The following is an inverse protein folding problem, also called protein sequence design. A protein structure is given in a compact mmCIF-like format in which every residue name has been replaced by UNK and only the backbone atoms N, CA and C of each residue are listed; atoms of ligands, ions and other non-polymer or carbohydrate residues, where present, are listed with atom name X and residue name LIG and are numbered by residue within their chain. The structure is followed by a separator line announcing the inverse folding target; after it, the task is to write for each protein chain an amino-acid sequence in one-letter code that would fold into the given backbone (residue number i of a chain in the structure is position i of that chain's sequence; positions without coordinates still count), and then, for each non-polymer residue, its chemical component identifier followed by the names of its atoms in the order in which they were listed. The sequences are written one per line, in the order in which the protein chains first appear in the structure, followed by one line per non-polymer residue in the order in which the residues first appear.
data_IF_241880867963
#
_entry.id   IF_241880867963
#
_cell.length_a   1.000
_cell.length_b   1.000
_cell.length_c   1.000
_cell.angle_alpha   90.00
_cell.angle_beta   90.00
_cell.angle_gamma   90.00
#
_symmetry.space_group_name_H-M   'P 1'
#
loop_
_entity.id
_entity.type
_entity.pdbx_description
1 polymer ?
#
# COMPACT_ATOMS: atom_id res chain seq x y z
N UNK A 1 -2.54 -10.92 12.54
CA UNK A 1 -4.38 -10.35 12.41
C UNK A 1 -4.65 -9.67 11.34
N UNK A 2 -5.16 -9.85 10.35
CA UNK A 2 -5.34 -9.01 9.47
C UNK A 2 -6.91 -8.50 9.42
N UNK A 3 -8.00 -7.42 9.75
CA UNK A 3 -8.97 -6.86 9.09
C UNK A 3 -9.02 -6.93 7.53
N UNK A 4 -10.13 -7.68 6.81
CA UNK A 4 -9.93 -7.30 5.57
C UNK A 4 -10.86 -5.57 5.32
N UNK A 5 -10.38 -5.24 3.94
CA UNK A 5 -11.50 -4.06 3.18
C UNK A 5 -12.11 -4.28 3.07
N UNK A 6 -13.54 -4.31 2.79
CA UNK A 6 -14.56 -4.43 2.20
C UNK A 6 -14.71 -3.70 1.01
N UNK A 7 -15.11 -4.09 -0.10
CA UNK A 7 -15.09 -3.62 -1.22
C UNK A 7 -16.81 -3.90 -1.77
N UNK A 8 -17.52 -3.03 -2.89
CA UNK A 8 -18.46 -3.48 -3.73
C UNK A 8 -18.58 -3.49 -5.15
N UNK A 9 -19.38 -4.55 -5.57
CA UNK A 9 -19.22 -4.53 -7.26
C UNK A 9 -20.74 -4.41 -7.31
N UNK A 10 -21.18 -3.57 -8.30
CA UNK A 10 -22.58 -3.47 -8.63
C UNK A 10 -23.47 -3.22 -7.63
N UNK A 11 -23.05 -2.48 -6.31
CA UNK A 11 -23.48 -2.21 -4.81
C UNK A 11 -23.99 -3.96 -3.70
N UNK A 12 -23.29 -5.25 -4.45
CA UNK A 12 -23.04 -6.18 -3.73
C UNK A 12 -21.47 -5.98 -2.82
N UNK A 13 -21.28 -6.40 -1.43
CA UNK A 13 -20.13 -6.34 -0.75
C UNK A 13 -19.53 -7.63 -0.71
N UNK A 14 -18.35 -7.64 -1.09
CA UNK A 14 -17.09 -8.34 -0.96
C UNK A 14 -15.84 -8.33 -0.21
N UNK A 15 -15.49 -9.75 0.17
CA UNK A 15 -14.21 -9.33 0.80
C UNK A 15 -13.12 -10.18 0.28
N UNK A 16 -11.99 -10.09 -0.24
CA UNK A 16 -10.87 -10.31 -1.19
C UNK A 16 -10.76 -11.74 -0.10
N UNK A 17 -10.28 -13.19 -0.76
CA UNK A 17 -9.77 -14.02 -0.63
C UNK A 17 -11.25 -15.39 0.56
N UNK A 18 -12.20 -14.42 0.52
CA UNK A 18 -13.37 -14.84 1.79
C UNK A 18 -14.73 -14.92 0.66
N UNK A 19 -14.89 -14.13 0.13
CA UNK A 19 -16.02 -14.08 -0.81
C UNK A 19 -15.83 -13.75 -1.93
N UNK A 20 -14.88 -13.47 -2.59
CA UNK A 20 -14.31 -13.39 -4.43
C UNK A 20 -13.17 -13.45 -4.20
N UNK A 21 -12.44 -14.04 -5.27
CA UNK A 21 -11.52 -14.12 -5.98
C UNK A 21 -10.62 -13.42 -6.80
N UNK A 22 -9.34 -13.33 -6.34
CA UNK A 22 -8.38 -12.11 -7.65
C UNK A 22 -9.24 -12.98 -8.90
N UNK A 23 -9.31 -13.69 -9.38
CA UNK A 23 -9.61 -14.07 -11.22
C UNK A 23 -10.92 -13.60 -11.03
N UNK A 24 -11.77 -13.92 -10.57
CA UNK A 24 -13.23 -13.26 -11.02
C UNK A 24 -13.49 -11.63 -10.45
N UNK A 25 -12.94 -11.03 -9.52
CA UNK A 25 -12.58 -9.56 -9.75
C UNK A 25 -12.19 -9.23 -11.14
N UNK A 26 -10.86 -9.31 -11.24
CA UNK A 26 -10.27 -9.17 -12.38
C UNK A 26 -11.12 -9.10 -13.88
N UNK A 27 -12.04 -10.45 -14.04
CA UNK A 27 -13.28 -10.52 -14.66
C UNK A 27 -14.30 -9.28 -14.68
N UNK A 28 -14.82 -9.00 -13.58
CA UNK A 28 -15.94 -7.97 -13.43
C UNK A 28 -15.40 -6.91 -13.25
N UNK A 29 -13.85 -6.44 -13.45
CA UNK A 29 -13.25 -5.12 -13.33
C UNK A 29 -13.57 -5.05 -14.98
N UNK A 30 -12.80 -5.82 -15.99
CA UNK A 30 -12.78 -5.98 -17.27
C UNK A 30 -13.88 -6.06 -17.88
N UNK A 31 -15.56 -5.89 -17.46
CA UNK A 31 -16.70 -5.61 -17.61
C UNK A 31 -17.82 -4.49 -17.30
N UNK A 32 -16.67 -3.52 -17.04
CA UNK A 32 -16.87 -2.19 -16.46
C UNK A 32 -17.81 -1.93 -15.03
N UNK A 33 -17.99 -3.27 -14.53
CA UNK A 33 -19.12 -2.81 -13.14
C UNK A 33 -18.19 -1.98 -12.41
N UNK A 34 -19.53 -1.00 -11.49
CA UNK A 34 -19.14 -0.12 -11.04
C UNK A 34 -18.65 -0.79 -9.54
N UNK A 35 -17.01 -0.36 -9.06
CA UNK A 35 -16.48 -1.43 -8.14
C UNK A 35 -16.12 0.38 -6.86
N UNK A 36 -16.14 0.10 -5.92
CA UNK A 36 -15.96 0.92 -4.50
C UNK A 36 -15.70 0.20 -3.80
N UNK A 37 -15.29 1.01 -2.60
CA UNK A 37 -14.64 0.11 -1.64
C UNK A 37 -15.20 0.98 -0.32
N UNK A 38 -14.52 0.88 1.03
CA UNK A 38 -15.08 1.21 1.78
C UNK A 38 -14.44 0.92 3.20
N UNK A 39 -14.16 1.47 3.88
CA UNK A 39 -13.44 1.02 5.41
C UNK A 39 -14.48 -0.32 6.39
N UNK A 40 -13.32 -0.82 7.29
CA UNK A 40 -14.22 -2.35 8.05
C UNK A 40 -14.78 -1.40 8.91
N UNK A 41 -16.21 -2.00 9.14
CA UNK A 41 -17.06 -1.37 10.05
C UNK A 41 -16.64 -0.88 11.31
N UNK A 42 -17.00 -0.03 11.98
CA UNK A 42 -16.32 0.06 13.43
C UNK A 42 -16.38 -1.21 14.75
N UNK A 43 -18.07 -1.74 14.41
CA UNK A 43 -18.00 -3.13 15.39
C UNK A 43 -17.44 -4.37 14.91
N UNK A 44 -17.25 -4.45 13.35
CA UNK A 44 -15.57 -5.12 13.41
C UNK A 44 -14.44 -5.25 14.00
N UNK A 45 -14.36 -4.04 13.66
CA UNK A 45 -12.63 -3.62 14.32
C UNK A 45 -12.58 -3.50 15.91
N UNK A 46 -13.91 -3.17 16.52
CA UNK A 46 -13.66 -3.12 17.84
C UNK A 46 -13.82 -4.99 18.38
N UNK A 47 -14.96 -5.81 17.45
CA UNK A 47 -14.83 -6.62 18.03
C UNK A 47 -13.55 -7.58 17.75
N UNK A 48 -12.72 -7.32 16.84
CA UNK A 48 -11.59 -8.15 16.73
C UNK A 48 -10.95 -8.00 17.75
N UNK A 49 -10.42 -6.34 18.28
CA UNK A 49 -10.04 -6.06 19.34
C UNK A 49 -10.09 -6.09 20.27
N UNK A 50 -11.33 -6.76 20.91
CA UNK A 50 -11.86 -6.85 22.08
C UNK A 50 -11.67 -8.95 21.91
N UNK A 51 -11.88 -9.72 20.89
CA UNK A 51 -11.46 -11.06 21.30
C UNK A 51 -9.18 -10.80 21.03
N UNK A 52 -8.88 -9.87 20.68
CA UNK A 52 -7.50 -10.40 20.65
C UNK A 52 -6.68 -10.05 22.21
N UNK A 53 -7.62 -8.62 23.05
CA UNK A 53 -7.57 -8.23 24.03
C UNK A 53 -7.60 -9.45 25.19
N UNK A 54 -8.52 -10.80 25.28
CA UNK A 54 -8.23 -11.61 25.77
C UNK A 54 -7.35 -12.53 25.91
N UNK A 55 -6.43 -12.19 24.69
CA UNK A 55 -5.17 -13.24 25.04
C UNK A 55 -3.59 -12.14 24.83
N UNK A 56 -4.04 -11.42 24.81
CA UNK A 56 -2.67 -9.97 24.63
C UNK A 56 -2.98 -8.65 25.39
N UNK A 57 -2.12 -8.32 26.23
CA UNK A 57 -2.10 -7.13 26.61
C UNK A 57 -2.27 -6.02 26.18
N UNK A 58 -1.72 -5.73 25.41
CA UNK A 58 -1.51 -4.62 23.99
C UNK A 58 -2.05 -5.15 22.69
N UNK A 59 -2.17 -4.25 21.61
CA UNK A 59 -2.53 -4.43 20.39
C UNK A 59 -1.66 -3.34 19.61
N UNK A 60 -1.14 -3.39 18.74
CA UNK A 60 -0.64 -2.65 17.52
C UNK A 60 -1.41 -2.57 16.68
N UNK A 61 -2.28 -1.62 16.05
CA UNK A 61 -3.22 -1.41 14.42
C UNK A 61 -2.38 -1.00 14.09
N UNK A 62 -2.15 -1.41 12.61
CA UNK A 62 -1.11 -0.39 11.31
C UNK A 62 -2.21 -0.78 10.38
N UNK A 63 -3.00 0.31 10.19
CA UNK A 63 -3.62 0.25 8.71
C UNK A 63 -2.55 1.36 7.98
N UNK A 64 -3.70 1.02 6.76
CA UNK A 64 -2.96 2.11 5.62
C UNK A 64 -2.93 3.56 5.81
N UNK A 65 -2.07 4.30 5.03
CA UNK A 65 -2.23 5.56 4.89
C UNK A 65 -3.61 6.37 5.41
N UNK A 66 -3.59 7.42 6.45
CA UNK A 66 -4.38 7.95 6.86
C UNK A 66 -5.11 9.29 5.14
N UNK A 67 -3.90 9.48 4.42
CA UNK A 67 -4.11 10.19 2.89
C UNK A 67 -4.91 9.14 2.22
N UNK A 68 -4.90 7.79 2.63
CA UNK A 68 -5.91 7.15 1.13
C UNK A 68 -6.85 6.67 1.64
N UNK A 69 -7.08 6.55 2.97
CA UNK A 69 -7.99 5.90 4.02
C UNK A 69 -8.74 6.43 4.88
N UNK A 70 -9.67 6.55 5.29
CA UNK A 70 -10.39 6.69 6.76
C UNK A 70 -10.55 5.96 7.61
N UNK A 71 -10.03 4.88 7.31
CA UNK A 71 -9.70 3.56 8.35
C UNK A 71 -8.74 3.96 9.80
N UNK A 72 -7.52 4.72 9.12
CA UNK A 72 -6.76 5.20 10.29
C UNK A 72 -7.26 5.84 11.24
N UNK A 73 -8.22 6.96 11.04
CA UNK A 73 -8.42 7.98 11.52
C UNK A 73 -9.85 7.39 12.59
N UNK A 74 -10.40 6.90 11.76
CA UNK A 74 -11.91 5.75 12.22
C UNK A 74 -11.18 5.39 13.79
N UNK A 75 -10.22 3.96 13.34
CA UNK A 75 -9.49 2.99 14.28
C UNK A 75 -8.54 4.18 15.38
N UNK A 76 -8.20 5.08 15.22
CA UNK A 76 -7.85 6.32 16.08
C UNK A 76 -8.75 6.72 17.12
N UNK A 77 -9.87 6.82 16.74
CA UNK A 77 -11.14 7.51 17.49
C UNK A 77 -11.59 6.29 18.14
N UNK A 78 -11.55 4.58 17.42
CA UNK A 78 -12.10 3.59 18.29
C UNK A 78 -11.13 3.49 19.50
N UNK A 79 -9.64 3.64 19.28
CA UNK A 79 -9.21 3.04 20.13
C UNK A 79 -8.87 3.96 21.47
N UNK A 80 -9.89 5.35 21.53
CA UNK A 80 -9.58 5.78 22.62
C UNK A 80 -10.63 5.33 23.93
N UNK A 81 -11.48 4.79 23.61
CA UNK A 81 -11.99 3.98 24.43
C UNK A 81 -11.17 2.33 24.88
N UNK A 82 -10.04 2.86 24.59
CA UNK A 82 -9.04 1.15 25.44
C UNK A 82 -8.61 1.56 25.97
N UNK A 83 -8.20 2.49 26.23
CA UNK A 83 -7.91 3.63 27.73
C UNK A 83 -5.77 2.99 27.72
N UNK A 84 -5.15 3.13 26.09
CA UNK A 84 -4.40 3.12 25.65
C UNK A 84 -3.46 1.57 25.41
N UNK A 85 -4.72 0.85 25.70
CA UNK A 85 -4.08 -0.99 25.34
C UNK A 85 -4.15 -0.97 23.91
N UNK A 86 -4.59 -0.26 22.76
CA UNK A 86 -4.97 -0.18 21.71
C UNK A 86 -4.24 1.24 21.36
N UNK A 87 -3.06 0.84 20.24
CA UNK A 87 -2.06 1.77 19.54
C UNK A 87 -2.11 1.57 18.04
N UNK A 88 -2.91 2.53 17.61
CA UNK A 88 -3.28 3.02 16.27
C UNK A 88 -1.64 3.49 15.85
N UNK A 89 -1.74 3.25 14.68
CA UNK A 89 -0.13 3.84 13.92
C UNK A 89 -0.39 4.39 12.52
N UNK A 90 -0.33 5.63 12.35
CA UNK A 90 -0.09 6.25 11.41
C UNK A 90 1.29 6.45 10.84
N UNK A 91 1.72 5.52 9.90
CA UNK A 91 2.86 5.22 9.09
C UNK A 91 2.92 5.58 7.85
N UNK A 92 2.12 6.23 7.58
CA UNK A 92 1.80 6.70 6.17
C UNK A 92 2.10 6.00 4.93
N UNK A 93 2.09 4.26 5.28
CA UNK A 93 2.45 3.39 4.41
C UNK A 93 1.43 2.58 3.85
N UNK A 94 1.25 1.70 3.08
CA UNK A 94 0.46 0.79 2.38
C UNK A 94 1.07 0.03 1.72
N UNK A 95 0.78 -1.64 1.14
CA UNK A 95 1.04 -2.21 0.46
C UNK A 95 2.39 -2.82 0.86
N UNK A 96 3.32 -3.40 0.04
CA UNK A 96 4.27 -4.20 0.75
C UNK A 96 5.45 -3.32 1.99
N UNK A 97 5.15 -1.61 1.81
CA UNK A 97 5.78 -0.86 2.86
C UNK A 97 4.76 -0.59 4.00
N UNK A 98 3.96 -0.68 4.33
CA UNK A 98 2.88 -1.53 5.35
C UNK A 98 2.92 -3.03 5.86
N UNK A 99 3.29 -3.73 5.13
CA UNK A 99 3.50 -4.92 5.31
C UNK A 99 5.34 -5.01 5.92
N UNK A 100 5.82 -4.16 5.88
CA UNK A 100 6.92 -4.29 6.19
C UNK A 100 6.91 -3.39 7.57
N UNK A 101 6.10 -2.62 7.85
CA UNK A 101 6.35 -1.99 9.44
C UNK A 101 5.81 -2.63 9.87
N UNK A 102 4.47 -3.98 9.57
CA UNK A 102 4.09 -4.84 10.66
C UNK A 102 5.57 -6.11 10.93
N UNK A 103 6.24 -5.98 9.90
CA UNK A 103 7.61 -7.14 10.45
C UNK A 103 8.72 -6.17 11.17
N UNK A 104 9.23 -5.04 10.92
CA UNK A 104 9.39 -4.20 12.06
C UNK A 104 8.80 -3.76 13.05
N UNK A 105 7.31 -3.85 13.49
CA UNK A 105 6.55 -3.74 14.28
C UNK A 105 7.29 -5.09 15.45
N UNK A 106 7.04 -6.42 14.65
CA UNK A 106 7.24 -7.59 15.57
C UNK A 106 8.75 -7.55 15.82
N UNK A 107 9.90 -6.68 15.48
CA UNK A 107 11.02 -6.70 15.55
C UNK A 107 11.31 -6.01 17.09
N UNK A 108 10.51 -4.81 16.90
CA UNK A 108 10.33 -3.74 18.21
C UNK A 108 9.92 -4.96 19.14
N UNK A 109 8.74 -5.47 19.17
CA UNK A 109 8.03 -6.19 20.31
C UNK A 109 9.15 -6.97 20.61
N UNK A 110 9.76 -7.72 19.72
CA UNK A 110 10.93 -9.19 20.45
C UNK A 110 12.25 -8.26 21.00
N UNK A 111 12.03 -6.62 20.37
CA UNK A 111 13.30 -6.45 21.77
C UNK A 111 12.67 -5.68 22.48
N UNK A 112 11.54 -6.00 23.67
CA UNK A 112 10.35 -5.73 24.65
C UNK A 112 9.94 -4.66 24.18
N UNK A 113 9.97 -3.90 23.21
CA UNK A 113 9.14 -2.30 23.26
C UNK A 113 7.41 -2.39 23.35
N UNK A 114 7.27 -1.85 24.02
CA UNK A 114 5.65 -1.45 24.68
C UNK A 114 4.95 -0.94 22.98
N UNK A 115 3.44 -1.33 22.79
CA UNK A 115 2.77 -1.00 21.86
C UNK A 115 3.23 0.52 21.82
N UNK A 116 2.96 1.19 22.43
CA UNK A 116 3.08 2.82 22.51
C UNK A 116 4.72 3.04 22.15
N UNK A 117 5.43 2.58 22.69
CA UNK A 117 6.90 2.71 21.87
C UNK A 117 7.17 2.05 20.32
N UNK A 118 6.41 1.21 19.87
CA UNK A 118 6.81 0.57 18.73
C UNK A 118 5.79 1.90 17.84
N UNK A 119 4.55 2.63 18.32
CA UNK A 119 3.80 3.29 17.13
C UNK A 119 4.63 4.47 17.25
N UNK A 120 5.11 4.90 18.66
CA UNK A 120 6.52 6.28 18.26
C UNK A 120 7.37 6.36 17.29
N UNK A 121 8.25 5.25 17.28
CA UNK A 121 9.32 4.70 16.42
C UNK A 121 8.22 4.71 14.73
N UNK A 122 7.59 3.66 14.61
CA UNK A 122 6.82 3.55 13.13
C UNK A 122 6.84 4.90 12.72
N UNK A 123 5.90 5.50 13.64
CA UNK A 123 5.29 7.01 12.81
C UNK A 123 6.40 7.98 12.72
N UNK A 124 7.44 8.01 13.51
CA UNK A 124 8.61 8.79 13.68
C UNK A 124 9.50 8.40 12.21
N UNK A 125 9.49 7.03 12.00
CA UNK A 125 9.94 6.70 10.96
C UNK A 125 9.09 7.29 9.48
N UNK A 126 8.00 7.37 9.45
CA UNK A 126 7.10 7.55 8.48
C UNK A 126 7.86 7.61 6.97
N UNK A 127 8.36 8.88 7.22
CA UNK A 127 8.99 9.65 6.05
C UNK A 127 10.44 8.15 5.43
N UNK A 128 10.80 7.09 6.25
CA UNK A 128 11.52 6.53 5.63
C UNK A 128 11.18 5.31 4.29
N UNK A 129 9.89 5.52 4.09
CA UNK A 129 10.06 5.12 2.58
C UNK A 129 9.49 5.58 1.53
N UNK A 130 9.29 4.98 0.22
CA UNK A 130 8.96 5.63 -0.88
C UNK A 130 8.60 4.36 -1.78
N UNK A 131 7.56 5.08 -2.41
CA UNK A 131 7.01 4.19 -3.44
C UNK A 131 6.65 4.10 -4.48
N UNK A 132 7.28 4.24 -5.77
CA UNK A 132 7.24 4.54 -7.27
C UNK A 132 6.07 3.12 -7.81
N UNK A 133 4.91 4.11 -8.59
CA UNK A 133 3.64 3.44 -9.43
C UNK A 133 3.60 4.28 -10.39
N UNK A 134 3.68 2.63 -11.69
CA UNK A 134 3.21 3.09 -13.02
C UNK A 134 1.96 2.46 -12.77
N UNK A 135 0.80 3.15 -14.07
CA UNK A 135 -0.57 2.38 -14.07
C UNK A 135 -0.50 2.73 -15.84
N UNK A 136 -1.66 1.80 -16.50
CA UNK A 136 -2.24 1.93 -17.82
C UNK A 136 -3.06 2.81 -18.01
N UNK A 137 -3.98 3.77 -16.85
CA UNK A 137 -5.23 4.67 -16.74
C UNK A 137 -5.15 5.17 -15.18
N UNK A 138 -5.17 6.60 -15.35
CA UNK A 138 -5.64 7.04 -14.02
C UNK A 138 -6.67 6.96 -13.99
N UNK A 139 -7.89 6.47 -14.85
CA UNK A 139 -9.28 6.27 -14.54
C UNK A 139 -9.79 5.88 -13.10
N UNK A 140 -9.17 5.04 -12.79
CA UNK A 140 -9.83 4.06 -11.21
C UNK A 140 -9.07 4.95 -10.35
N UNK A 141 -7.93 5.65 -10.35
CA UNK A 141 -7.07 6.46 -9.05
C UNK A 141 -8.15 7.92 -9.13
N UNK A 142 -8.76 8.57 -10.30
CA UNK A 142 -9.66 9.61 -10.56
C UNK A 142 -11.02 9.70 -9.53
N UNK A 143 -11.57 8.22 -10.35
CA UNK A 143 -12.97 7.71 -9.69
C UNK A 143 -12.91 8.21 -8.14
N UNK A 144 -11.49 7.46 -7.45
CA UNK A 144 -11.31 6.92 -5.92
C UNK A 144 -11.06 8.23 -5.12
N UNK A 145 -10.74 9.10 -6.31
CA UNK A 145 -10.09 10.67 -5.32
C UNK A 145 -9.08 10.24 -4.92
N UNK A 146 -7.95 8.76 -4.97
CA UNK A 146 -7.21 8.76 -4.06
C UNK A 146 -5.57 9.62 -4.83
N UNK A 147 -5.69 10.44 -5.25
CA UNK A 147 -4.44 11.37 -6.03
C UNK A 147 -4.67 12.86 -5.53
N UNK A 148 -3.54 13.28 -5.74
CA UNK A 148 -3.25 14.67 -5.68
C UNK A 148 -3.84 15.49 -7.15
N UNK A 149 -4.44 16.74 -7.31
CA UNK A 149 -4.75 17.49 -8.20
C UNK A 149 -3.68 17.57 -9.15
N UNK A 150 -2.47 17.65 -8.85
CA UNK A 150 -1.36 17.80 -9.65
C UNK A 150 -1.58 16.14 -10.13
N UNK A 151 -1.44 15.22 -9.51
CA UNK A 151 -1.08 13.85 -10.35
C UNK A 151 -2.92 13.32 -10.83
N UNK A 152 -3.38 14.48 -10.85
CA UNK A 152 -4.84 13.77 -11.24
C UNK A 152 -5.19 14.88 -12.86
N UNK A 153 -4.28 15.65 -12.96
CA UNK A 153 -3.98 16.69 -14.04
C UNK A 153 -3.02 16.24 -15.31
N UNK A 154 -2.64 14.82 -15.07
CA UNK A 154 -1.68 13.94 -16.01
C UNK A 154 -2.62 13.86 -16.97
N UNK A 155 -3.39 13.71 -17.56
CA UNK A 155 -4.60 13.10 -18.50
C UNK A 155 -4.44 11.96 -18.82
N UNK A 156 -4.95 11.62 -19.47
CA UNK A 156 -5.29 10.59 -20.39
C UNK A 156 -4.57 10.77 -22.18
N UNK A 157 -2.99 10.87 -22.22
CA UNK A 157 -2.58 10.90 -23.50
C UNK A 157 -2.09 9.54 -24.18
N UNK A 158 -2.41 9.20 -25.36
CA UNK A 158 -1.86 7.93 -25.88
C UNK A 158 -0.62 8.04 -25.51
N UNK A 159 -0.35 6.59 -24.75
CA UNK A 159 0.74 5.89 -24.54
C UNK A 159 1.81 6.84 -23.73
N UNK A 160 0.91 7.70 -23.16
CA UNK A 160 1.91 8.11 -21.63
C UNK A 160 1.84 7.75 -20.36
N UNK A 161 2.55 7.30 -19.75
CA UNK A 161 2.87 6.27 -18.27
C UNK A 161 2.88 7.66 -17.28
N UNK A 162 2.00 7.34 -16.86
CA UNK A 162 2.62 8.58 -15.22
C UNK A 162 3.26 7.87 -14.79
N UNK A 163 4.00 8.09 -13.66
CA UNK A 163 4.61 7.50 -12.72
C UNK A 163 4.42 8.15 -11.71
N UNK A 164 3.83 7.95 -10.30
CA UNK A 164 3.23 8.38 -9.49
C UNK A 164 4.52 8.04 -8.55
N UNK A 165 4.54 8.62 -7.21
CA UNK A 165 5.09 8.65 -6.07
C UNK A 165 3.95 9.10 -4.96
N UNK A 166 4.48 7.58 -3.85
CA UNK A 166 3.75 8.16 -2.21
C UNK A 166 5.26 8.06 -1.62
N UNK A 167 5.46 9.29 -0.95
CA UNK A 167 6.23 9.89 0.04
C UNK A 167 5.57 10.57 1.06
N UNK A 168 5.12 10.20 1.88
CA UNK A 168 3.89 10.88 2.64
C UNK A 168 2.66 10.26 2.78
N UNK A 169 1.60 11.06 2.71
CA UNK A 169 0.18 10.22 2.97
C UNK A 169 -0.53 10.06 1.25
N UNK A 170 -0.37 10.48 0.69
CA UNK A 170 -0.89 10.20 -1.19
C UNK A 170 0.01 9.86 -2.10
N UNK A 171 -0.79 9.48 -3.29
CA UNK A 171 0.06 9.77 -4.41
C UNK A 171 -0.24 10.73 -5.15
N UNK A 172 1.32 11.26 -5.42
CA UNK A 172 1.66 12.22 -5.95
C UNK A 172 2.09 12.28 -7.66
N UNK A 173 2.34 13.23 -8.62
CA UNK A 173 2.84 13.32 -9.68
C UNK A 173 4.08 12.97 -9.62
N UNK A 174 4.82 12.57 -9.91
CA UNK A 174 6.67 12.51 -10.00
C UNK A 174 6.71 12.30 -11.39
N UNK A 175 6.56 11.51 -12.22
CA UNK A 175 6.70 12.12 -13.85
C UNK A 175 5.71 11.62 -14.54
N UNK A 176 6.01 11.33 -16.37
CA UNK A 176 4.88 11.74 -17.47
C UNK A 176 6.15 11.17 -18.14
N UNK A 177 6.22 9.92 -18.66
CA UNK A 177 7.09 9.58 -19.51
C UNK A 177 5.81 8.89 -20.88
N UNK A 178 6.84 8.38 -21.74
CA UNK A 178 6.11 7.75 -22.99
C UNK A 178 6.86 5.68 -22.92
N UNK A 179 5.54 5.38 -22.88
CA UNK A 179 6.01 3.77 -22.93
C UNK A 179 6.40 2.94 -21.72
N UNK A 180 5.66 1.78 -21.28
CA UNK A 180 6.43 0.72 -20.18
C UNK A 180 8.06 1.19 -19.69
N UNK A 181 8.76 0.77 -21.08
CA UNK A 181 10.68 0.71 -20.66
C UNK A 181 10.88 2.29 -20.76
N UNK A 182 10.41 3.30 -20.70
CA UNK A 182 10.58 4.64 -19.83
C UNK A 182 10.10 4.78 -18.49
N UNK A 183 8.67 4.28 -17.99
CA UNK A 183 8.19 3.90 -17.13
C UNK A 183 9.40 3.12 -15.60
N UNK A 184 9.35 2.16 -16.36
CA UNK A 184 10.62 1.14 -15.56
C UNK A 184 11.60 1.59 -15.10
N UNK A 185 12.69 2.46 -16.01
CA UNK A 185 13.60 2.62 -16.09
C UNK A 185 13.52 3.87 -15.06
N UNK A 186 12.51 5.25 -15.46
CA UNK A 186 12.22 6.11 -14.19
C UNK A 186 12.01 5.37 -13.20
N UNK A 187 11.15 4.20 -12.75
CA UNK A 187 11.19 4.46 -11.69
C UNK A 187 12.31 3.43 -10.40
N UNK A 188 13.34 2.94 -11.49
CA UNK A 188 14.42 1.99 -10.95
C UNK A 188 15.24 3.51 -10.44
N UNK A 189 15.56 4.24 -11.17
CA UNK A 189 16.22 5.66 -11.22
C UNK A 189 15.59 6.20 -9.96
N UNK A 190 14.68 6.61 -10.07
CA UNK A 190 13.86 7.24 -8.56
C UNK A 190 14.35 6.58 -7.18
N UNK A 191 14.34 5.07 -7.46
CA UNK A 191 15.05 4.33 -6.23
C UNK A 191 16.03 4.58 -5.98
N UNK A 192 17.12 4.26 -6.98
CA UNK A 192 18.44 4.47 -6.62
C UNK A 192 18.91 5.75 -6.16
N UNK A 193 18.00 7.45 -7.07
CA UNK A 193 18.63 7.91 -6.42
C UNK A 193 17.92 7.88 -4.36
N UNK A 194 16.93 7.67 -4.43
CA UNK A 194 16.72 7.80 -2.92
C UNK A 194 17.33 6.84 -2.29
N UNK A 195 17.82 5.88 -2.45
CA UNK A 195 18.68 4.84 -1.87
C UNK A 195 20.31 5.89 -1.61
N UNK A 196 20.51 6.41 -2.40
CA UNK A 196 21.48 7.39 -2.37
C UNK A 196 21.60 8.55 -1.99
N UNK A 197 20.53 8.81 -1.33
CA UNK A 197 20.45 10.45 -1.24
C UNK A 197 19.56 10.30 0.41
N UNK A 198 17.93 10.37 0.12
CA UNK A 198 17.35 10.22 1.27
C UNK A 198 17.49 8.86 2.07
N UNK A 199 17.90 7.86 1.70
CA UNK A 199 18.05 6.54 2.84
C UNK A 199 19.74 6.41 3.07
N UNK A 200 20.67 7.12 2.28
CA UNK A 200 22.18 6.62 2.84
C UNK A 200 22.67 6.58 4.05
N UNK A 201 22.30 7.20 4.81
CA UNK A 201 22.69 6.76 6.27
C UNK A 201 21.78 5.79 6.95
N UNK A 202 21.27 4.61 5.96
CA UNK A 202 20.53 3.30 6.53
C UNK A 202 19.86 2.36 5.12
N UNK A 203 20.91 2.87 4.20
CA UNK A 203 20.35 1.92 2.91
C UNK A 203 20.85 0.66 3.16
N UNK A 204 21.48 -0.08 4.47
CA UNK A 204 22.07 -1.55 4.76
C UNK A 204 21.47 -2.19 5.31
N UNK A 205 20.15 -1.35 5.72
CA UNK A 205 18.58 -1.64 6.52
C UNK A 205 17.07 -1.80 5.30
N UNK A 206 17.47 -0.79 4.50
CA UNK A 206 16.38 -0.73 3.42
C UNK A 206 16.27 -2.21 2.94
N UNK A 207 14.75 -2.26 2.74
CA UNK A 207 13.87 -3.66 2.37
C UNK A 207 13.29 -3.17 0.95
N UNK A 208 13.68 -3.66 -0.09
CA UNK A 208 13.41 -3.36 -1.28
C UNK A 208 11.63 -4.08 -2.24
N UNK A 209 10.38 -3.77 -1.96
CA UNK A 209 9.66 -4.48 -2.19
C UNK A 209 9.00 -4.48 -3.81
N UNK A 210 8.16 -5.08 -4.30
CA UNK A 210 8.17 -5.37 -5.63
C UNK A 210 6.16 -5.41 -5.39
N UNK A 211 5.20 -4.97 -5.82
CA UNK A 211 3.64 -5.38 -5.70
C UNK A 211 3.13 -5.00 -7.50
N UNK A 212 2.09 -5.89 -7.50
CA UNK A 212 1.40 -5.64 -8.55
C UNK A 212 0.24 -6.31 -9.09
N UNK A 213 -0.43 -5.69 -9.93
CA UNK A 213 -2.03 -6.13 -10.50
C UNK A 213 -1.84 -6.82 -12.38
N UNK A 214 -0.34 -7.15 -12.60
CA UNK A 214 -0.27 -7.90 -13.89
C UNK A 214 -0.24 -9.45 -13.55
N UNK A 215 -0.15 -10.01 -14.78
CA UNK A 215 0.21 -11.35 -15.09
C UNK A 215 1.75 -11.86 -13.75
N UNK A 216 1.05 -13.11 -13.22
CA UNK A 216 2.96 -14.04 -12.42
C UNK A 216 3.92 -13.62 -13.29
N UNK A 217 3.79 -13.68 -14.79
CA UNK A 217 5.28 -13.68 -15.75
C UNK A 217 5.36 -12.40 -15.91
N UNK A 218 4.90 -11.43 -16.02
CA UNK A 218 4.95 -9.91 -16.34
C UNK A 218 5.65 -9.45 -15.33
N UNK A 219 5.35 -10.27 -13.85
CA UNK A 219 5.83 -9.51 -12.38
C UNK A 219 7.57 -11.05 -12.36
N UNK A 220 7.23 -11.83 -12.85
CA UNK A 220 8.78 -12.29 -12.82
C UNK A 220 9.24 -11.28 -13.46
N UNK A 221 9.35 -11.47 -14.60
CA UNK A 221 9.93 -10.33 -15.68
C UNK A 221 10.69 -9.32 -14.88
N UNK A 222 9.55 -8.68 -14.46
CA UNK A 222 9.66 -7.07 -13.46
C UNK A 222 10.67 -7.75 -12.38
N UNK A 223 10.66 -8.33 -11.20
CA UNK A 223 11.73 -8.59 -10.52
C UNK A 223 13.16 -9.46 -11.00
N UNK A 224 12.99 -9.53 -12.26
CA UNK A 224 14.24 -9.78 -12.69
C UNK A 224 14.93 -8.65 -12.97
N UNK A 225 14.40 -7.47 -13.57
CA UNK A 225 14.80 -6.58 -13.95
C UNK A 225 15.61 -5.32 -12.39
N UNK A 226 14.59 -5.55 -11.98
CA UNK A 226 14.82 -4.97 -10.28
C UNK A 226 15.98 -5.70 -9.61
N UNK A 227 15.90 -7.22 -9.99
CA UNK A 227 16.82 -7.81 -9.31
C UNK A 227 18.56 -7.51 -9.76
N UNK A 228 18.31 -7.33 -11.38
CA UNK A 228 19.43 -6.83 -12.05
C UNK A 228 20.42 -5.44 -11.82
N UNK A 229 19.00 -4.76 -11.73
CA UNK A 229 19.43 -3.29 -11.28
C UNK A 229 20.13 -3.05 -9.59
N UNK A 230 19.65 -3.98 -8.86
CA UNK A 230 19.79 -3.63 -7.44
C UNK A 230 20.29 -5.18 -6.57
N UNK A 231 21.61 -5.92 -7.21
CA UNK A 231 21.90 -7.29 -7.08
C UNK A 231 22.23 -7.53 -5.21
N UNK A 232 22.26 -6.46 -4.43
CA UNK A 232 22.69 -6.25 -2.85
C UNK A 232 21.35 -6.76 -2.57
N UNK A 233 20.47 -6.35 -3.09
CA UNK A 233 18.27 -6.67 -2.25
C UNK A 233 18.08 -8.04 -2.60
N UNK A 234 17.22 -8.48 -1.48
CA UNK A 234 16.17 -9.16 -1.79
C UNK A 234 15.18 -8.66 -2.07
N UNK A 235 14.33 -8.97 -3.15
CA UNK A 235 12.89 -8.53 -3.55
C UNK A 235 12.10 -9.06 -2.72
N UNK A 236 11.23 -8.44 -1.87
CA UNK A 236 9.96 -8.61 -1.68
C UNK A 236 9.03 -8.92 -2.73
N UNK A 237 8.12 -9.66 -2.69
CA UNK A 237 6.81 -9.63 -3.79
C UNK A 237 5.82 -9.58 -3.06
N UNK A 238 4.56 -9.27 -3.74
CA UNK A 238 3.24 -9.70 -3.58
C UNK A 238 2.06 -9.15 -4.49
N UNK A 239 1.33 -9.95 -4.59
CA UNK A 239 0.38 -8.98 -5.60
C UNK A 239 -0.37 -7.92 -4.65
N UNK A 240 -0.94 -7.17 -5.05
CA UNK A 240 -1.51 -5.81 -4.57
C UNK A 240 -3.55 -6.35 -3.85
N UNK A 241 -3.65 -5.79 -2.76
CA UNK A 241 -5.22 -6.66 -2.77
C UNK A 241 -5.95 -6.07 -3.25
N UNK A 242 -7.02 -6.03 -4.03
CA UNK A 242 -8.57 -5.89 -4.25
C UNK A 242 -8.83 -5.01 -3.92
N UNK A 243 -8.49 -3.88 -2.71
CA UNK A 243 -8.97 -2.73 -2.28
C UNK A 243 -8.08 -1.97 -3.08
N UNK A 244 -7.17 -2.01 -3.43
CA UNK A 244 -6.02 -1.28 -4.19
C UNK A 244 -6.64 -1.64 -5.37
N UNK A 245 -6.69 -2.89 -5.77
CA UNK A 245 -6.63 -2.92 -7.37
C UNK A 245 -8.06 -2.19 -7.98
N UNK A 246 -9.05 -1.96 -6.96
CA UNK A 246 -10.13 -0.96 -7.59
C UNK A 246 -9.90 0.40 -7.98
N UNK A 247 -8.73 0.63 -7.41
CA UNK A 247 -8.19 2.26 -7.54
C UNK A 247 -7.44 2.64 -8.56
N UNK A 248 -6.57 0.98 -9.02
CA UNK A 248 -5.31 1.40 -10.16
C UNK A 248 -5.99 0.85 -11.20
N UNK A 249 -6.62 -0.72 -11.16
CA UNK A 249 -6.89 -1.57 -12.19
C UNK A 249 -6.10 -2.61 -12.24
N UNK A 250 -6.67 -3.62 -13.71
CA UNK A 250 -5.62 -4.76 -13.38
C UNK A 250 -4.07 -4.92 -14.22
N UNK A 251 -3.74 -3.64 -14.69
CA UNK A 251 -2.56 -2.69 -15.20
C UNK A 251 -1.79 -2.24 -14.75
N UNK A 252 -1.58 -2.60 -13.29
CA UNK A 252 -0.46 -1.57 -12.71
C UNK A 252 0.34 -1.86 -12.76
N UNK A 253 1.46 -2.27 -13.50
CA UNK A 253 3.06 -2.95 -13.31
C UNK A 253 3.42 -2.56 -12.79
N UNK A 254 3.60 -2.97 -11.00
CA UNK A 254 4.74 -2.99 -9.69
C UNK A 254 5.03 -1.51 -9.63
N UNK A 255 5.05 -1.59 -7.99
CA UNK A 255 5.70 -0.75 -7.31
C UNK A 255 7.06 -1.13 -7.23
N UNK A 256 8.68 -0.39 -6.55
CA UNK A 256 9.45 -0.62 -6.58
C UNK A 256 9.47 0.63 -5.34
#
# INVERSE_FOLDING_TARGET
HVIPMPFFIDGELFLEDITLTQEEFYKRLGEDSDISTSQPSPGEVMECWDELLKEYDEIVHIPMSSGLSSTCHAAQSLSQEYEGKVCVVDNQRISVTQKQSVEDAIVLRDAGKSASEIKEILEAEKLQASIYITVDTLKYLKKGGRVTPAAAALGTVLNLKPVLQIQGEKLDAFSKVRGWKAAKRTMLKAIEKDLNDRFADVREDMVLGMAYTCSKEEAQEWKQEIAEKFPEYEIVEGPLSLSVACHIGQIGRAHV
#
